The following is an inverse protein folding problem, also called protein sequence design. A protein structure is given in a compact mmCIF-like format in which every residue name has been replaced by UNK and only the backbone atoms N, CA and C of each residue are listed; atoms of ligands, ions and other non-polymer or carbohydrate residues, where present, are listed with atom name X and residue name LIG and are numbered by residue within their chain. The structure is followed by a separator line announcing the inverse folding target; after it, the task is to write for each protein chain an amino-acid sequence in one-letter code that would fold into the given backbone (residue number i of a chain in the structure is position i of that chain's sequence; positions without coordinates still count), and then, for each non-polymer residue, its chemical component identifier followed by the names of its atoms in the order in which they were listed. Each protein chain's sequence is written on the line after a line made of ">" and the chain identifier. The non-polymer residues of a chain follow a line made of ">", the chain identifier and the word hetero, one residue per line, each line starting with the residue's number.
data_IF_175181242205
#
_entry.id   IF_175181242205
#
_cell.length_a   1.000
_cell.length_b   1.000
_cell.length_c   1.000
_cell.angle_alpha   90.00
_cell.angle_beta   90.00
_cell.angle_gamma   90.00
#
_symmetry.space_group_name_H-M   'P 1'
#
loop_
_entity.id
_entity.type
_entity.pdbx_description
1 polymer ?
#
# COMPACT_ATOMS: atom_id res chain seq x y z
N UNK A 1 -8.29 -14.37 5.90
CA UNK A 1 -8.58 -13.12 5.12
C UNK A 1 -7.09 -12.92 4.14
N UNK A 2 -6.99 -12.97 2.69
CA UNK A 2 -6.56 -12.65 1.62
C UNK A 2 -5.70 -11.05 1.60
N UNK A 3 -4.41 -10.80 1.59
CA UNK A 3 -3.96 -9.83 1.42
C UNK A 3 -4.96 -8.78 0.60
N UNK A 4 -5.24 -9.12 -0.63
CA UNK A 4 -6.01 -8.18 -1.47
C UNK A 4 -6.63 -7.75 -0.92
N UNK A 5 -8.05 -8.72 -0.13
CA UNK A 5 -9.23 -8.96 0.46
C UNK A 5 -9.23 -7.51 1.56
N UNK A 6 -7.87 -8.13 2.47
CA UNK A 6 -7.99 -7.06 3.50
C UNK A 6 -8.14 -5.41 3.03
N UNK A 7 -6.57 -5.39 1.87
CA UNK A 7 -6.90 -4.20 1.22
C UNK A 7 -7.68 -3.20 0.57
N UNK A 8 -8.52 -4.09 -0.12
CA UNK A 8 -9.89 -3.84 -0.37
C UNK A 8 -10.82 -3.34 0.47
N UNK A 9 -10.86 -4.07 1.85
CA UNK A 9 -11.83 -3.50 2.72
C UNK A 9 -11.15 -2.19 3.29
N UNK A 10 -10.10 -2.36 3.38
CA UNK A 10 -9.58 -0.43 3.48
C UNK A 10 -9.48 0.66 2.32
N UNK A 11 -9.53 0.00 1.58
CA UNK A 11 -9.73 1.20 0.86
C UNK A 11 -11.03 1.39 0.62
N UNK A 12 -11.80 0.55 0.84
CA UNK A 12 -13.44 0.78 0.77
C UNK A 12 -14.21 1.40 2.11
N UNK A 13 -13.21 1.28 3.03
CA UNK A 13 -13.23 2.10 4.34
C UNK A 13 -13.17 3.33 4.37
N UNK A 14 -14.42 4.54 3.81
CA UNK A 14 -14.09 5.95 3.08
C UNK A 14 -14.32 6.21 4.31
N UNK A 15 -14.03 8.08 4.92
CA UNK A 15 -13.11 8.80 3.95
C UNK A 15 -11.51 8.32 3.94
N UNK A 16 -11.10 7.50 4.93
CA UNK A 16 -9.64 7.86 5.54
C UNK A 16 -9.18 6.31 5.54
N UNK A 17 -10.04 5.19 5.43
CA UNK A 17 -9.74 3.60 5.78
C UNK A 17 -8.20 3.44 5.21
N UNK A 18 -7.45 4.26 3.97
CA UNK A 18 -6.79 4.18 3.32
C UNK A 18 -5.44 4.66 3.79
N UNK A 19 -5.82 5.27 4.93
CA UNK A 19 -4.25 6.08 5.32
C UNK A 19 -3.19 5.62 5.85
N UNK A 20 -4.15 4.55 7.13
CA UNK A 20 -2.93 3.49 7.58
C UNK A 20 -2.83 2.15 7.22
N UNK A 21 -3.37 1.99 5.69
CA UNK A 21 -3.34 0.65 4.94
C UNK A 21 -1.72 0.10 4.79
N UNK A 22 -0.79 0.71 4.44
CA UNK A 22 0.41 0.21 4.25
C UNK A 22 1.53 -0.02 5.57
N UNK A 23 0.38 0.69 6.29
CA UNK A 23 1.19 0.64 7.79
C UNK A 23 1.07 -0.64 8.19
N UNK A 24 -0.44 -1.14 8.38
CA UNK A 24 -0.99 -2.06 8.74
C UNK A 24 -1.05 -3.21 7.85
N UNK A 25 -0.27 -3.30 6.54
CA UNK A 25 0.36 -4.49 5.51
C UNK A 25 1.24 -4.59 6.30
N UNK A 26 2.16 -3.63 6.56
CA UNK A 26 3.74 -4.34 7.19
C UNK A 26 3.53 -4.22 8.41
N UNK A 27 2.68 -4.14 9.36
CA UNK A 27 2.35 -4.27 10.97
C UNK A 27 1.91 -6.16 10.65
N UNK A 28 1.08 -6.40 9.43
CA UNK A 28 0.62 -7.68 9.78
C UNK A 28 1.60 -8.54 9.00
N UNK A 29 2.08 -8.30 8.18
CA UNK A 29 2.59 -9.27 6.95
C UNK A 29 4.54 -8.40 6.92
N UNK A 30 4.72 -8.69 8.23
CA UNK A 30 6.70 -8.21 8.14
C UNK A 30 7.47 -9.12 7.21
N UNK A 31 7.10 -10.29 7.48
CA UNK A 31 7.84 -11.40 6.45
C UNK A 31 7.40 -11.51 4.92
N UNK A 32 6.67 -10.73 4.36
CA UNK A 32 6.23 -10.92 2.99
C UNK A 32 6.97 -9.82 2.46
N UNK A 33 7.64 -10.08 0.73
CA UNK A 33 8.09 -9.64 -0.33
C UNK A 33 7.86 -8.56 0.01
N UNK A 34 8.89 -6.88 -0.17
CA UNK A 34 8.23 -5.94 -0.33
C UNK A 34 7.49 -5.53 -1.64
N UNK A 35 8.20 -6.18 -2.66
CA UNK A 35 7.37 -6.03 -3.91
C UNK A 35 5.71 -6.50 -4.01
N UNK A 36 5.81 -7.74 -3.15
CA UNK A 36 4.38 -8.37 -2.74
C UNK A 36 3.06 -7.15 -2.64
N UNK A 37 3.60 -6.19 -1.31
CA UNK A 37 2.89 -5.45 -0.85
C UNK A 37 2.13 -3.91 -2.35
N UNK A 38 3.20 -3.87 -2.72
CA UNK A 38 2.44 -3.20 -4.76
C UNK A 38 1.83 -4.11 -4.98
N UNK A 39 1.89 -5.39 -5.62
CA UNK A 39 0.96 -6.32 -6.01
C UNK A 39 -0.65 -6.33 -5.17
N UNK A 40 -0.37 -6.32 -4.19
CA UNK A 40 -1.72 -6.39 -3.27
C UNK A 40 -2.35 -5.50 -3.47
N UNK A 41 -1.66 -3.62 -4.01
CA UNK A 41 -2.28 -2.65 -3.74
C UNK A 41 -2.69 -2.51 -5.48
N UNK A 42 -2.17 -3.04 -6.05
CA UNK A 42 -2.73 -2.67 -7.79
C UNK A 42 -3.61 -3.72 -7.83
N UNK A 43 -3.60 -4.67 -7.32
CA UNK A 43 -4.64 -6.19 -7.27
C UNK A 43 -5.37 -5.44 -6.42
N UNK A 44 -5.84 -5.09 -5.67
CA UNK A 44 -7.17 -4.20 -4.86
C UNK A 44 -7.24 -3.56 -5.72
N UNK A 45 -6.96 -2.22 -5.97
CA UNK A 45 -7.62 -1.09 -6.78
C UNK A 45 -8.16 -1.36 -8.23
N UNK A 46 -7.60 -2.32 -8.82
CA UNK A 46 -8.07 -3.15 -10.34
C UNK A 46 -9.30 -3.51 -9.62
N UNK A 47 -9.78 -4.28 -8.75
CA UNK A 47 -10.91 -5.07 -8.05
C UNK A 47 -11.95 -4.04 -8.16
N UNK A 48 -11.13 -2.98 -6.98
CA UNK A 48 -12.59 -1.76 -6.95
C UNK A 48 -13.22 -1.29 -8.69
N UNK A 49 -12.15 -1.08 -9.15
CA UNK A 49 -12.35 -0.24 -10.61
C UNK A 49 -13.27 -1.01 -11.49
N UNK A 50 -13.10 -2.59 -11.38
CA UNK A 50 -14.43 -3.33 -12.13
C UNK A 50 -15.37 -3.85 -11.45
N UNK A 51 -15.14 -3.94 -10.36
CA UNK A 51 -16.88 -3.74 -9.14
C UNK A 51 -17.56 -2.40 -9.26
N UNK A 52 -17.02 -1.54 -9.48
CA UNK A 52 -17.57 -0.46 -9.00
C UNK A 52 -17.85 0.85 -10.70
N UNK A 53 -18.59 0.94 -11.11
CA UNK A 53 -19.18 2.09 -12.27
C UNK A 53 -18.24 3.35 -11.84
N UNK A 54 -17.68 3.97 -13.55
CA UNK A 54 -17.42 5.48 -12.97
C UNK A 54 -18.08 6.11 -12.49
N UNK A 55 -17.56 6.99 -11.62
CA UNK A 55 -18.34 8.63 -10.65
C UNK A 55 -18.96 7.94 -9.01
N UNK A 56 -18.81 6.55 -9.15
CA UNK A 56 -19.36 5.49 -7.58
C UNK A 56 -18.18 6.67 -6.53
N UNK A 57 -18.06 6.73 -5.57
CA UNK A 57 -17.64 7.12 -4.58
C UNK A 57 -16.94 5.86 -4.05
N UNK A 58 -16.96 4.88 -4.36
CA UNK A 58 -16.14 3.58 -4.06
C UNK A 58 -14.76 3.90 -4.96
N UNK A 59 -14.89 4.10 -6.32
CA UNK A 59 -13.57 4.14 -7.11
C UNK A 59 -12.55 5.16 -6.38
N UNK A 60 -12.77 6.19 -5.33
CA UNK A 60 -11.86 7.07 -4.62
C UNK A 60 -10.90 6.11 -3.74
N UNK A 61 -11.45 4.65 -3.48
CA UNK A 61 -10.07 3.99 -2.97
C UNK A 61 -9.33 3.58 -3.59
N UNK A 62 -9.79 3.32 -5.32
CA UNK A 62 -8.86 2.37 -6.43
C UNK A 62 -8.10 3.75 -6.43
N UNK A 63 -8.09 5.28 -6.55
CA UNK A 63 -7.05 5.96 -6.76
C UNK A 63 -6.27 6.01 -6.03
N UNK A 64 -6.75 5.97 -4.54
CA UNK A 64 -5.74 5.90 -3.54
C UNK A 64 -5.34 4.28 -3.37
N UNK A 65 -5.66 3.19 -3.38
CA UNK A 65 -4.87 2.12 -4.16
C UNK A 65 -4.11 2.27 -4.59
N UNK A 66 -3.77 3.20 -6.51
CA UNK A 66 -3.26 3.88 -6.89
C UNK A 66 -1.77 4.40 -6.81
N UNK A 67 -2.54 5.48 -5.98
CA UNK A 67 -1.43 5.93 -5.58
C UNK A 67 -0.38 5.75 -4.44
N UNK A 68 -0.98 4.91 -3.50
CA UNK A 68 -0.38 3.89 -2.29
C UNK A 68 0.73 2.87 -2.80
N UNK A 69 0.66 2.31 -4.20
CA UNK A 69 1.30 1.62 -5.08
C UNK A 69 2.78 2.36 -5.80
N UNK A 70 2.55 3.54 -6.02
CA UNK A 70 3.40 4.55 -6.58
C UNK A 70 4.28 4.84 -5.67
N UNK A 71 3.63 5.16 -4.59
CA UNK A 71 4.53 6.20 -3.19
C UNK A 71 5.44 4.99 -2.87
N UNK A 72 5.06 3.33 -2.61
CA UNK A 72 5.72 2.55 -2.32
C UNK A 72 6.84 1.83 -3.49
N UNK A 73 6.48 2.19 -4.85
CA UNK A 73 7.54 2.06 -5.86
C UNK A 73 8.90 2.91 -5.71
N UNK A 74 8.41 4.07 -5.39
CA UNK A 74 9.30 5.46 -5.29
C UNK A 74 10.70 4.95 -3.92
N UNK A 75 9.48 4.78 -2.52
CA UNK A 75 10.23 4.10 -1.40
C UNK A 75 11.27 2.95 -1.85
N UNK A 76 10.98 1.97 -2.56
CA UNK A 76 12.01 0.73 -2.96
C UNK A 76 12.97 0.99 -3.70
N UNK A 77 12.74 2.04 -4.89
CA UNK A 77 13.73 3.08 -5.69
C UNK A 77 14.38 3.53 -4.87
N UNK A 78 14.06 4.58 -3.90
CA UNK A 78 15.12 5.21 -3.12
C UNK A 78 15.65 4.60 -2.24
N UNK A 79 15.42 3.33 -1.59
CA UNK A 79 16.24 2.64 -0.79
C UNK A 79 17.25 1.65 -1.35
N UNK A 80 17.06 0.64 -2.66
CA UNK A 80 17.89 0.96 -3.65
C UNK A 80 19.02 1.15 -3.69
N UNK A 81 18.72 2.66 -4.23
CA UNK A 81 19.29 3.52 -4.49
C UNK A 81 20.79 3.75 -3.61
N UNK A 82 20.37 3.88 -1.97
CA UNK A 82 21.44 4.26 -1.04
C UNK A 82 21.54 2.80 -0.71
N UNK A 83 21.61 1.35 -1.43
CA UNK A 83 21.92 0.31 -0.81
C UNK A 83 21.51 -0.28 0.52
N UNK A 84 20.27 0.56 0.97
CA UNK A 84 19.22 -0.27 2.15
C UNK A 84 18.71 -1.57 1.95
N UNK A 85 18.32 -2.15 2.80
CA UNK A 85 17.73 -3.40 3.12
C UNK A 85 16.70 -3.22 2.16
N UNK A 86 15.72 -3.76 1.52
CA UNK A 86 14.20 -3.62 0.88
C UNK A 86 13.81 -5.30 0.35
N UNK A 87 13.88 -6.12 0.84
CA UNK A 87 13.26 -7.12 0.50
C UNK A 87 12.58 -7.92 1.15
N UNK A 88 11.67 -7.36 2.55
CA UNK A 88 10.73 -7.70 3.40
C UNK A 88 9.88 -6.28 3.21
N UNK A 89 8.60 -6.81 3.62
CA UNK A 89 7.70 -5.56 4.21
C UNK A 89 8.52 -4.49 5.47
N UNK A 90 9.01 -5.63 6.05
CA UNK A 90 9.68 -5.29 7.82
C UNK A 90 10.97 -4.15 7.20
N UNK A 91 11.84 -4.44 6.42
CA UNK A 91 12.61 -3.21 5.74
C UNK A 91 12.12 -2.05 5.70
N UNK A 92 10.71 -1.45 5.47
CA UNK A 92 10.32 -0.59 5.09
C UNK A 92 10.44 0.69 6.76
N UNK A 93 9.87 -0.21 7.45
CA UNK A 93 10.10 1.04 8.95
C UNK A 93 10.98 1.24 9.26
N UNK A 94 12.20 0.75 8.71
CA UNK A 94 14.00 1.09 8.93
C UNK A 94 13.41 2.56 8.28
N UNK A 95 13.30 2.34 7.06
CA UNK A 95 13.59 3.16 6.02
C UNK A 95 12.76 4.37 6.67
N UNK A 96 11.13 4.24 6.99
CA UNK A 96 10.51 5.16 7.51
C UNK A 96 11.34 6.25 8.49
N UNK A 97 12.18 5.97 9.09
CA UNK A 97 12.83 6.74 10.19
C UNK A 97 13.57 8.10 9.24
N UNK A 98 13.81 7.85 8.07
CA UNK A 98 14.62 8.75 7.07
C UNK A 98 13.23 9.28 6.39
N UNK A 99 12.20 8.71 5.73
CA UNK A 99 11.58 9.24 5.15
C UNK A 99 9.97 8.82 5.94
N UNK A 100 9.41 9.72 6.28
CA UNK A 100 8.46 9.36 7.62
C UNK A 100 7.44 9.48 6.46
N UNK A 101 7.17 9.58 5.41
CA UNK A 101 5.80 9.55 4.89
C UNK A 101 4.42 8.70 5.20
N UNK A 102 5.22 7.83 5.36
CA UNK A 102 4.02 6.29 6.03
C UNK A 102 4.26 5.96 7.02
N UNK A 103 5.08 6.91 7.68
CA UNK A 103 5.19 6.56 9.80
C UNK A 103 3.82 7.75 9.86
N UNK A 104 3.82 8.71 9.29
CA UNK A 104 3.16 9.81 9.65
C UNK A 104 1.66 10.07 8.61
N UNK A 105 1.37 9.28 7.85
CA UNK A 105 0.10 8.80 7.15
C UNK A 105 -0.90 8.90 7.88
#
# INVERSE_FOLDING_TARGET
>A
MDKVHFAIERLLDTPNGWRPLVRDMVSRWPDARASELVYVLVSAATEIEAMFAEGSPARDGAAHGWRLAALLGVDFYAMDAVGLPHATAADMRGYWKIDPYFRDL
#
